data_IF_009338198442
#
_entry.id   IF_009338198442
#
_cell.length_a   1.000
_cell.length_b   1.000
_cell.length_c   1.000
_cell.angle_alpha   90.00
_cell.angle_beta   90.00
_cell.angle_gamma   90.00
#
_symmetry.space_group_name_H-M   'P 1'
#
loop_
_entity.id
_entity.type
_entity.pdbx_description
1 polymer ?
#
# COMPACT_ATOMS: atom_id res chain seq x y z
N UNK A 1 -17.04 -0.22 -5.18
CA UNK A 1 -16.05 -0.49 -4.18
C UNK A 1 -15.08 0.59 -4.11
N UNK A 2 -14.36 1.69 -4.12
CA UNK A 2 -13.17 1.84 -4.11
C UNK A 2 -12.35 1.27 -2.99
N UNK A 3 -11.17 1.50 -3.24
CA UNK A 3 -10.19 1.11 -2.75
C UNK A 3 -8.66 1.78 -2.84
N UNK A 4 -8.34 2.24 -1.84
CA UNK A 4 -6.73 2.79 -1.37
C UNK A 4 -5.59 2.50 -0.52
N UNK A 5 -4.68 2.07 -1.64
CA UNK A 5 -3.59 1.48 -1.09
C UNK A 5 -2.63 2.34 -0.16
N UNK A 6 -2.38 2.16 0.84
CA UNK A 6 -1.90 3.44 2.15
C UNK A 6 -0.34 2.63 2.69
N UNK A 7 0.51 2.80 1.70
CA UNK A 7 1.89 1.98 1.91
C UNK A 7 2.88 2.65 3.00
N UNK A 8 2.24 3.59 3.35
CA UNK A 8 2.95 4.09 4.87
C UNK A 8 2.62 3.69 5.91
N UNK A 9 0.92 3.17 5.95
CA UNK A 9 0.49 2.93 6.95
C UNK A 9 0.15 1.12 6.93
N UNK A 10 0.07 0.81 5.98
CA UNK A 10 0.28 -0.52 5.91
C UNK A 10 -1.16 -1.16 5.95
N UNK A 11 -1.87 -0.66 4.77
CA UNK A 11 -3.06 -0.80 4.70
C UNK A 11 -4.11 -0.71 3.26
N UNK A 12 -5.10 -1.56 3.22
CA UNK A 12 -5.69 -0.89 2.32
C UNK A 12 -7.26 -0.94 2.65
N UNK A 13 -7.80 0.28 2.63
CA UNK A 13 -8.80 0.92 3.01
C UNK A 13 -9.82 0.34 1.68
N UNK A 14 -10.95 0.12 2.14
CA UNK A 14 -12.17 -0.50 1.56
C UNK A 14 -13.46 1.08 1.56
N UNK A 15 -13.99 1.25 0.72
CA UNK A 15 -14.76 2.52 0.47
C UNK A 15 -15.59 1.73 -0.34
N UNK A 16 -17.17 1.97 0.28
CA UNK A 16 -18.05 1.84 -0.32
C UNK A 16 -19.26 3.12 -0.34
N UNK A 17 -19.49 3.40 -1.84
CA UNK A 17 -20.15 4.52 -2.23
C UNK A 17 -21.95 4.44 -1.82
N UNK A 18 -22.10 4.79 -0.60
CA UNK A 18 -23.61 4.65 -0.45
C UNK A 18 -24.22 5.70 -1.56
N UNK A 19 -23.82 6.80 -2.15
CA UNK A 19 -24.49 7.18 -3.12
C UNK A 19 -23.64 8.16 -4.21
N UNK A 20 -24.01 9.30 -4.78
CA UNK A 20 -22.60 9.98 -5.66
C UNK A 20 -22.18 10.73 -4.80
N UNK A 21 -22.13 11.56 -4.13
CA UNK A 21 -21.66 11.69 -2.84
C UNK A 21 -21.33 11.53 -1.44
N UNK A 22 -22.22 10.57 -1.07
CA UNK A 22 -21.55 9.92 -0.01
C UNK A 22 -20.57 8.62 0.12
N UNK A 23 -19.60 8.38 1.06
CA UNK A 23 -18.72 7.28 0.45
C UNK A 23 -18.18 6.83 2.33
N UNK A 24 -18.67 5.90 2.71
CA UNK A 24 -18.57 4.97 3.74
C UNK A 24 -17.01 4.57 4.07
N UNK A 25 -16.46 4.28 4.83
CA UNK A 25 -15.04 3.78 4.99
C UNK A 25 -15.62 2.31 5.89
N UNK A 26 -15.61 0.85 5.32
CA UNK A 26 -16.67 -0.20 5.82
C UNK A 26 -15.14 -1.19 5.90
N UNK A 27 -14.00 -1.35 5.56
CA UNK A 27 -13.26 -1.90 6.15
C UNK A 27 -11.80 -1.57 5.93
N UNK A 28 -10.50 -1.96 6.86
CA UNK A 28 -8.83 -1.62 6.62
C UNK A 28 -8.59 -2.68 6.70
N UNK A 29 -7.73 -3.80 5.41
CA UNK A 29 -7.26 -4.71 5.71
C UNK A 29 -6.03 -4.32 5.73
N UNK A 30 -5.41 -5.04 6.45
CA UNK A 30 -3.82 -5.18 6.95
C UNK A 30 -2.75 -5.52 5.53
N UNK A 31 -2.09 -4.96 5.67
CA UNK A 31 -1.03 -4.83 4.27
C UNK A 31 0.40 -4.98 5.22
N UNK A 32 1.61 -4.63 4.04
CA UNK A 32 3.07 -4.00 4.51
C UNK A 32 3.01 -2.98 4.29
N UNK A 33 3.87 -2.58 5.40
CA UNK A 33 4.76 -1.13 4.80
C UNK A 33 5.30 -1.09 3.54
N UNK A 34 5.10 -0.16 2.45
CA UNK A 34 5.38 0.07 1.29
C UNK A 34 4.47 -0.12 0.24
N UNK A 35 3.63 -1.04 0.66
CA UNK A 35 2.40 -1.61 -0.26
C UNK A 35 1.65 -0.49 -0.83
N UNK A 36 2.00 0.43 -2.03
CA UNK A 36 1.61 2.05 -2.06
C UNK A 36 0.87 2.00 -3.62
N UNK A 37 1.24 0.90 -4.37
CA UNK A 37 0.70 0.90 -5.70
C UNK A 37 -0.31 -0.61 -5.50
N UNK A 38 -1.67 -0.19 -6.60
CA UNK A 38 -1.93 -1.40 -6.44
C UNK A 38 -2.77 -2.11 -7.94
N UNK A 39 -2.65 -3.26 -8.16
CA UNK A 39 -3.83 -3.59 -9.63
C UNK A 39 -4.81 -4.45 -9.34
N UNK A 40 -5.98 -3.77 -10.04
CA UNK A 40 -7.60 -4.52 -9.21
C UNK A 40 -7.60 -5.74 -10.46
N UNK A 41 -8.20 -6.67 -10.84
CA UNK A 41 -8.81 -7.70 -11.36
C UNK A 41 -10.26 -7.80 -11.03
N UNK A 42 -10.78 -6.96 -12.29
CA UNK A 42 -12.33 -6.67 -12.66
C UNK A 42 -12.73 -8.16 -12.98
N UNK A 43 -12.23 -8.75 -12.94
CA UNK A 43 -12.92 -10.39 -13.51
C UNK A 43 -12.74 -11.35 -11.66
N UNK A 44 -12.26 -11.59 -11.59
CA UNK A 44 -11.70 -11.90 -10.08
C UNK A 44 -11.69 -11.46 -8.84
N UNK A 45 -12.03 -9.86 -9.01
CA UNK A 45 -12.00 -9.45 -8.24
C UNK A 45 -10.80 -9.12 -6.63
N UNK A 46 -9.81 -9.70 -7.50
CA UNK A 46 -8.59 -9.38 -6.62
C UNK A 46 -7.74 -8.33 -6.74
N UNK A 47 -6.96 -7.79 -5.60
CA UNK A 47 -6.21 -7.06 -5.35
C UNK A 47 -4.53 -7.29 -5.31
N UNK A 48 -3.94 -6.83 -6.26
CA UNK A 48 -2.26 -7.19 -6.11
C UNK A 48 -1.68 -6.32 -5.44
N UNK A 49 -0.88 -6.01 -4.47
CA UNK A 49 0.00 -5.07 -3.94
C UNK A 49 1.67 -5.72 -3.94
N UNK A 50 2.34 -4.55 -4.92
CA UNK A 50 3.74 -5.17 -4.45
C UNK A 50 4.41 -4.41 -3.06
N UNK A 51 5.35 -5.19 -2.59
CA UNK A 51 5.47 -4.07 -1.61
C UNK A 51 7.24 -4.76 -1.07
N UNK A 52 8.18 -4.42 -0.42
CA UNK A 52 9.23 -4.70 -0.27
C UNK A 52 9.71 -3.97 1.31
N UNK A 53 10.64 -4.63 1.56
CA UNK A 53 11.20 -4.34 2.87
C UNK A 53 12.26 -3.33 2.71
N UNK A 54 12.14 -2.27 3.86
CA UNK A 54 12.91 -1.34 3.91
C UNK A 54 13.93 -1.06 4.73
N UNK A 55 15.40 -1.29 4.73
CA UNK A 55 16.47 -1.09 5.73
C UNK A 55 16.22 0.16 6.62
N UNK A 56 17.33 0.77 7.45
CA UNK A 56 17.12 1.62 8.12
C UNK A 56 17.41 3.00 7.52
N UNK A 57 16.98 4.37 7.30
CA UNK A 57 17.01 5.65 6.77
C UNK A 57 18.66 5.54 6.65
N UNK A 58 19.68 5.73 6.20
CA UNK A 58 21.16 6.85 6.43
C UNK A 58 21.17 7.43 7.26
N UNK A 59 22.49 8.27 8.16
CA UNK A 59 22.09 9.32 8.55
C UNK A 59 21.83 10.72 7.71
N UNK A 60 21.41 11.47 7.91
CA UNK A 60 21.40 12.74 7.54
C UNK A 60 22.34 13.73 6.93
N UNK A 61 22.69 14.63 5.55
CA UNK A 61 23.74 15.00 5.28
C UNK A 61 23.27 16.28 4.75
N UNK A 62 24.64 17.14 4.39
CA UNK A 62 23.97 18.57 4.26
C UNK A 62 23.89 18.16 2.45
N UNK A 63 23.98 17.71 1.60
CA UNK A 63 23.87 17.21 0.30
C UNK A 63 22.30 16.16 0.48
N UNK A 64 21.79 15.69 1.49
CA UNK A 64 20.68 14.88 1.51
C UNK A 64 20.09 14.85 3.02
N UNK A 65 19.03 15.73 3.12
CA UNK A 65 18.56 16.08 4.52
C UNK A 65 17.50 14.95 4.91
N UNK A 66 17.14 14.17 3.96
CA UNK A 66 16.16 13.49 3.90
C UNK A 66 16.34 12.08 3.11
N UNK A 67 17.40 11.43 3.55
CA UNK A 67 17.57 10.37 2.51
C UNK A 67 16.61 9.12 2.93
N UNK A 68 16.19 8.37 2.33
CA UNK A 68 15.28 7.38 1.69
C UNK A 68 16.40 6.06 2.42
N UNK A 69 15.26 5.43 2.97
CA UNK A 69 15.62 3.94 3.30
C UNK A 69 15.74 3.09 2.01
N UNK A 70 16.91 2.21 2.10
CA UNK A 70 17.38 1.33 0.80
C UNK A 70 16.53 0.05 0.93
N UNK A 71 15.56 -0.35 -0.30
CA UNK A 71 15.19 -1.79 -0.14
C UNK A 71 16.49 -2.50 0.28
N UNK A 72 15.79 -4.20 0.63
CA UNK A 72 16.31 -5.03 1.61
C UNK A 72 16.42 -5.79 -0.01
N UNK A 73 17.77 -6.15 -0.36
CA UNK A 73 17.41 -7.46 -1.76
C UNK A 73 16.94 -8.60 -1.31
N UNK A 74 16.35 -8.90 -2.10
CA UNK A 74 15.45 -10.38 -2.48
C UNK A 74 14.24 -10.28 -1.62
N UNK A 75 13.74 -8.99 -0.69
CA UNK A 75 12.28 -8.66 0.08
C UNK A 75 11.13 -8.08 -0.60
N UNK A 76 10.99 -8.56 -2.30
CA UNK A 76 10.16 -7.84 -2.86
C UNK A 76 8.85 -9.17 -2.76
N UNK A 77 7.78 -8.72 -2.30
CA UNK A 77 7.05 -9.33 -2.29
C UNK A 77 5.51 -8.91 -3.39
N UNK A 78 4.31 -9.98 -3.58
CA UNK A 78 3.22 -9.30 -4.35
C UNK A 78 2.23 -9.96 -2.75
N UNK A 79 1.43 -9.16 -2.23
CA UNK A 79 0.28 -9.66 -1.33
C UNK A 79 -1.11 -9.78 -2.53
N UNK A 80 -2.20 -10.88 -2.38
CA UNK A 80 -3.30 -10.81 -2.70
C UNK A 80 -3.77 -10.83 -1.76
N UNK A 81 -5.05 -9.86 -2.28
CA UNK A 81 -6.21 -9.62 -1.24
C UNK A 81 -7.48 -10.35 -2.24
N UNK A 82 -7.84 -11.23 -1.91
CA UNK A 82 -9.10 -12.13 -2.45
C UNK A 82 -10.12 -11.43 -1.68
N UNK A 83 -11.46 -11.50 -2.50
CA UNK A 83 -13.09 -11.26 -2.37
C UNK A 83 -13.01 -12.23 -1.18
#
# INVERSE_FOLDING_TARGET
LAFASNGQSATLTVVHEASPDKYDVIDNVATQRSARTMAFDTKTHHIFLPAAKFGDAPAPTEKNPRPRPPVVPGSFELLEVAP
#
